data_IF_772981392914
#
_entry.id   IF_772981392914
#
_cell.length_a   1.000
_cell.length_b   1.000
_cell.length_c   1.000
_cell.angle_alpha   90.00
_cell.angle_beta   90.00
_cell.angle_gamma   90.00
#
_symmetry.space_group_name_H-M   'P 1'
#
loop_
_entity.id
_entity.type
_entity.pdbx_description
1 polymer ?
#
# COMPACT_ATOMS: atom_id res chain seq x y z
N UNK A 1 -29.73 23.60 3.28
CA UNK A 1 -29.07 23.36 2.14
C UNK A 1 -27.95 22.45 1.24
N UNK A 2 -27.71 21.50 1.56
CA UNK A 2 -26.86 20.48 1.26
C UNK A 2 -26.54 20.21 -0.32
N UNK A 3 -25.24 20.95 -0.69
CA UNK A 3 -24.80 20.38 -1.79
C UNK A 3 -23.61 19.56 -2.24
N UNK A 4 -24.02 18.13 -1.83
CA UNK A 4 -23.37 17.46 -2.05
C UNK A 4 -22.86 17.41 -3.54
N UNK A 5 -21.44 17.38 -3.84
CA UNK A 5 -20.68 17.65 -4.96
C UNK A 5 -20.30 16.10 -5.04
N UNK A 6 -21.29 15.52 -5.86
CA UNK A 6 -20.78 14.23 -7.07
C UNK A 6 -19.79 14.43 -7.70
N UNK A 7 -18.65 13.75 -7.57
CA UNK A 7 -17.55 13.69 -8.17
C UNK A 7 -17.85 13.62 -9.55
N UNK A 8 -17.89 14.20 -10.79
CA UNK A 8 -18.19 13.23 -12.51
C UNK A 8 -16.99 12.62 -12.53
N UNK A 9 -16.76 11.16 -12.50
CA UNK A 9 -15.65 10.99 -13.14
C UNK A 9 -15.99 10.86 -14.87
N UNK A 10 -14.43 11.58 -15.50
CA UNK A 10 -14.60 12.20 -16.67
C UNK A 10 -14.04 10.12 -17.41
N UNK A 11 -15.20 9.67 -18.39
CA UNK A 11 -15.01 8.15 -18.59
C UNK A 11 -13.52 7.80 -19.53
N UNK A 12 -13.14 7.39 -18.99
CA UNK A 12 -12.26 5.94 -19.30
C UNK A 12 -12.77 5.13 -18.93
N UNK A 13 -13.66 4.34 -19.76
CA UNK A 13 -13.88 2.87 -19.85
C UNK A 13 -12.91 2.08 -19.99
N UNK A 14 -11.86 2.04 -18.12
CA UNK A 14 -11.25 1.00 -17.99
C UNK A 14 -12.44 -0.39 -17.99
N UNK A 15 -12.33 -1.47 -18.56
CA UNK A 15 -12.79 -2.65 -17.73
C UNK A 15 -13.07 -3.05 -16.44
N UNK A 16 -14.46 -2.72 -15.70
CA UNK A 16 -14.32 -3.12 -14.28
C UNK A 16 -13.98 -4.25 -14.18
N UNK A 17 -12.85 -4.69 -14.27
CA UNK A 17 -12.37 -6.15 -13.44
C UNK A 17 -11.48 -5.42 -12.65
N UNK A 18 -11.96 -5.23 -11.26
CA UNK A 18 -11.18 -4.89 -9.97
C UNK A 18 -9.70 -5.85 -9.53
N UNK A 19 -9.01 -5.09 -9.58
CA UNK A 19 -7.07 -5.91 -9.59
C UNK A 19 -7.51 -6.97 -8.15
N UNK A 20 -7.18 -8.04 -8.73
CA UNK A 20 -7.06 -9.57 -7.37
C UNK A 20 -5.86 -10.03 -8.03
N UNK A 21 -5.45 -10.58 -7.05
CA UNK A 21 -3.94 -11.34 -6.67
C UNK A 21 -4.20 -12.44 -6.60
N UNK A 22 -3.51 -13.79 -7.42
CA UNK A 22 -3.49 -15.15 -6.87
C UNK A 22 -2.22 -15.84 -7.21
N UNK A 23 -1.91 -16.34 -6.03
CA UNK A 23 -0.87 -16.71 -6.07
C UNK A 23 -1.08 -18.29 -5.96
N UNK A 24 0.12 -19.23 -6.85
CA UNK A 24 -0.15 -20.68 -7.03
C UNK A 24 0.98 -21.45 -6.70
N UNK A 25 1.24 -21.75 -5.35
CA UNK A 25 2.67 -22.70 -4.96
C UNK A 25 4.16 -21.81 -5.03
N UNK A 26 3.43 -20.19 -4.57
CA UNK A 26 4.89 -19.09 -4.47
C UNK A 26 5.74 -19.40 -3.39
N UNK A 27 6.79 -19.74 -3.82
CA UNK A 27 7.85 -20.15 -2.87
C UNK A 27 9.36 -19.24 -3.73
N UNK A 28 9.51 -18.84 -2.42
CA UNK A 28 10.91 -17.71 -2.72
C UNK A 28 12.05 -18.99 -2.69
N UNK A 29 13.38 -18.90 -3.78
CA UNK A 29 14.00 -19.58 -3.69
C UNK A 29 14.90 -19.90 -2.80
N UNK A 30 15.36 -19.07 -1.80
CA UNK A 30 15.65 -19.50 -0.70
C UNK A 30 14.90 -20.65 0.41
N UNK A 31 13.77 -20.63 0.00
CA UNK A 31 12.60 -21.72 1.31
C UNK A 31 12.61 -22.51 0.51
N UNK A 32 13.05 -23.02 -1.14
CA UNK A 32 12.70 -24.36 -1.82
C UNK A 32 13.06 -25.54 -1.28
N UNK A 33 14.03 -25.48 -0.40
CA UNK A 33 14.42 -26.79 0.38
C UNK A 33 13.67 -26.94 1.94
N UNK A 34 12.97 -25.57 2.57
CA UNK A 34 12.67 -25.73 3.99
C UNK A 34 11.09 -25.96 4.26
N UNK A 35 10.88 -27.11 5.26
CA UNK A 35 9.49 -27.41 5.51
C UNK A 35 8.93 -26.30 6.39
N UNK A 36 8.71 -25.19 5.55
CA UNK A 36 7.79 -24.05 6.14
C UNK A 36 6.35 -24.46 6.40
N UNK A 37 5.93 -23.37 7.71
CA UNK A 37 4.21 -23.50 8.28
C UNK A 37 3.80 -22.42 7.56
N UNK A 38 3.62 -22.06 6.67
CA UNK A 38 3.26 -20.78 5.97
C UNK A 38 1.50 -20.98 5.26
N UNK A 39 0.85 -19.98 5.32
CA UNK A 39 -1.00 -20.05 4.64
C UNK A 39 -0.25 -19.48 3.23
N UNK A 40 0.80 -18.70 2.91
CA UNK A 40 1.05 -18.42 2.02
C UNK A 40 2.20 -19.22 0.97
N UNK A 41 3.07 -19.18 1.02
CA UNK A 41 4.02 -20.24 0.94
C UNK A 41 4.05 -21.35 0.47
N UNK A 42 4.01 -22.13 -0.61
CA UNK A 42 3.38 -23.09 -1.29
C UNK A 42 2.07 -23.34 -1.54
N UNK A 43 1.56 -22.61 -1.37
CA UNK A 43 -0.22 -22.98 -1.27
C UNK A 43 -1.37 -22.00 -2.54
N UNK A 44 -2.51 -22.53 -2.32
CA UNK A 44 -3.19 -21.22 -3.79
C UNK A 44 -3.77 -20.41 -2.51
N UNK A 45 -3.44 -18.63 -2.37
CA UNK A 45 -4.32 -17.89 -2.00
C UNK A 45 -4.32 -16.84 -3.38
N UNK A 46 -6.13 -16.71 -2.76
CA UNK A 46 -6.25 -15.23 -3.71
C UNK A 46 -6.40 -14.44 -2.70
N UNK A 47 -6.41 -12.98 -3.17
CA UNK A 47 -6.44 -11.84 -2.52
C UNK A 47 -7.71 -11.01 -3.75
N UNK A 48 -9.14 -10.49 -3.42
CA UNK A 48 -9.82 -9.81 -4.24
C UNK A 48 -9.63 -8.40 -3.60
N UNK A 49 -10.38 -7.64 -4.76
CA UNK A 49 -10.81 -6.43 -4.65
C UNK A 49 -11.29 -5.89 -3.53
N UNK A 50 -11.40 -5.03 -2.58
CA UNK A 50 -11.66 -4.64 -1.63
C UNK A 50 -11.69 -5.78 -0.34
N UNK A 51 -10.38 -6.66 -0.13
CA UNK A 51 -10.02 -7.42 0.57
C UNK A 51 -9.22 -6.54 1.43
N UNK A 52 -9.50 -6.60 2.64
CA UNK A 52 -8.32 -6.17 3.53
C UNK A 52 -7.52 -7.47 4.60
N UNK A 53 -6.43 -7.71 4.24
CA UNK A 53 -5.37 -8.84 4.58
C UNK A 53 -4.33 -8.39 5.38
N UNK A 54 -4.46 -8.97 6.92
CA UNK A 54 -3.24 -8.80 7.56
C UNK A 54 -2.15 -10.00 6.95
N UNK A 55 -0.73 -9.89 6.43
CA UNK A 55 0.01 -10.73 6.42
C UNK A 55 1.44 -11.11 7.84
N UNK A 56 1.07 -11.65 8.72
CA UNK A 56 1.48 -11.57 10.10
C UNK A 56 2.88 -12.75 9.52
N UNK A 57 4.18 -11.69 9.70
CA UNK A 57 5.49 -12.37 9.45
C UNK A 57 6.43 -12.48 10.13
N UNK A 58 6.86 -13.16 10.73
CA UNK A 58 8.40 -13.00 11.60
C UNK A 58 9.43 -12.45 11.01
N UNK A 59 10.16 -11.95 11.47
CA UNK A 59 11.24 -11.51 11.02
C UNK A 59 12.04 -13.04 10.41
N UNK A 60 12.72 -12.53 8.98
CA UNK A 60 13.45 -13.45 7.85
C UNK A 60 12.64 -14.68 7.54
N UNK A 61 10.91 -14.57 7.28
CA UNK A 61 10.44 -15.14 6.87
C UNK A 61 9.94 -15.27 4.96
N UNK A 62 10.35 -13.26 5.01
CA UNK A 62 10.23 -13.28 3.56
C UNK A 62 9.30 -11.98 3.21
N UNK A 63 8.70 -11.29 4.10
CA UNK A 63 7.84 -10.19 4.17
C UNK A 63 8.70 -9.06 2.85
N UNK A 64 9.78 -8.68 3.38
CA UNK A 64 10.14 -7.57 1.82
C UNK A 64 10.00 -8.84 0.45
N UNK A 65 10.48 -10.00 0.16
CA UNK A 65 10.68 -10.55 -0.73
C UNK A 65 9.17 -10.82 -1.42
N UNK A 66 8.20 -10.91 -0.47
CA UNK A 66 6.36 -10.83 -0.85
C UNK A 66 6.36 -9.64 -1.46
N UNK A 67 6.66 -8.94 -0.95
CA UNK A 67 6.38 -7.13 -1.72
C UNK A 67 6.66 -7.16 -2.75
N UNK A 68 8.48 -7.58 -3.03
CA UNK A 68 9.07 -7.53 -3.93
C UNK A 68 8.55 -8.03 -5.37
N UNK A 69 7.93 -9.31 -5.03
CA UNK A 69 7.50 -9.95 -5.76
C UNK A 69 6.28 -9.46 -6.47
N UNK A 70 5.31 -8.70 -5.48
CA UNK A 70 3.80 -8.30 -5.76
C UNK A 70 4.11 -7.11 -6.70
N UNK A 71 5.07 -6.50 -6.77
CA UNK A 71 5.85 -5.13 -7.38
C UNK A 71 6.60 -4.73 -8.60
N UNK A 72 6.74 -6.50 -9.16
CA UNK A 72 7.51 -7.13 -9.99
C UNK A 72 8.98 -6.97 -10.14
N UNK A 73 9.00 -6.18 -8.54
CA UNK A 73 10.83 -5.96 -8.47
C UNK A 73 11.85 -7.18 -8.08
N UNK A 74 11.25 -8.55 -7.95
CA UNK A 74 12.17 -9.56 -7.76
C UNK A 74 11.31 -10.45 -8.33
N UNK A 75 12.41 -11.93 -9.07
CA UNK A 75 11.53 -13.09 -9.42
C UNK A 75 11.97 -14.02 -9.31
N UNK A 76 13.27 -14.05 -8.32
CA UNK A 76 13.53 -15.27 -7.74
C UNK A 76 12.59 -16.36 -6.85
N UNK A 77 11.66 -16.60 -7.68
CA UNK A 77 10.80 -17.90 -6.59
C UNK A 77 10.27 -18.14 -8.16
N UNK A 78 9.46 -19.51 -7.09
CA UNK A 78 8.92 -20.61 -8.14
C UNK A 78 7.29 -20.33 -7.52
N UNK A 79 6.41 -21.50 -8.61
CA UNK A 79 4.90 -20.95 -8.92
C UNK A 79 5.06 -19.76 -9.53
N UNK A 80 3.79 -19.71 -9.29
CA UNK A 80 2.83 -18.58 -10.24
C UNK A 80 2.56 -17.30 -8.88
N UNK A 81 2.36 -16.01 -9.64
CA UNK A 81 1.79 -15.01 -9.15
C UNK A 81 0.50 -14.09 -10.35
N UNK A 82 -0.32 -14.16 -10.25
CA UNK A 82 -1.49 -13.62 -11.47
C UNK A 82 -1.91 -12.46 -10.72
N UNK A 83 -2.02 -11.36 -11.80
CA UNK A 83 -2.76 -9.99 -11.33
C UNK A 83 -3.89 -10.34 -12.34
N UNK A 84 -4.97 -10.15 -11.64
CA UNK A 84 -6.05 -10.75 -12.89
C UNK A 84 -5.91 -12.39 -13.33
N UNK A 85 -6.30 -11.86 -14.47
CA UNK A 85 -5.75 -12.96 -15.37
C UNK A 85 -4.82 -13.26 -15.78
N UNK A 86 -4.04 -12.60 -15.89
CA UNK A 86 -2.61 -12.60 -16.40
C UNK A 86 -1.76 -13.10 -15.51
N UNK A 87 -0.20 -13.77 -16.25
CA UNK A 87 0.61 -14.35 -15.19
C UNK A 87 1.54 -12.58 -14.87
N UNK A 88 2.26 -13.10 -13.92
CA UNK A 88 2.97 -11.76 -13.57
C UNK A 88 4.36 -11.41 -14.07
N UNK A 89 4.62 -12.60 -14.58
CA UNK A 89 6.04 -13.12 -15.72
C UNK A 89 5.49 -12.68 -16.71
N UNK A 90 4.27 -12.53 -17.60
CA UNK A 90 4.31 -12.29 -19.13
C UNK A 90 3.39 -11.12 -19.18
N UNK A 91 3.33 -10.19 -17.95
CA UNK A 91 2.73 -9.28 -18.33
C UNK A 91 4.18 -7.99 -18.59
N UNK A 92 3.75 -6.86 -19.69
CA UNK A 92 4.86 -6.56 -20.54
C UNK A 92 5.40 -5.30 -19.58
N UNK A 93 6.44 -5.30 -19.28
CA UNK A 93 7.14 -3.86 -18.50
C UNK A 93 6.34 -2.65 -18.85
N UNK A 94 5.87 -2.12 -19.42
CA UNK A 94 5.28 -1.23 -19.54
C UNK A 94 4.12 -1.30 -19.21
N UNK A 95 3.37 -2.14 -19.61
CA UNK A 95 1.69 -2.15 -19.04
C UNK A 95 1.58 -2.42 -17.33
N UNK A 96 3.13 -3.65 -16.86
CA UNK A 96 3.26 -3.66 -15.31
C UNK A 96 3.64 -2.29 -14.74
N UNK A 97 3.60 -1.34 -15.49
CA UNK A 97 4.26 0.30 -15.03
C UNK A 97 3.43 1.09 -14.40
N UNK A 98 2.44 0.87 -15.57
CA UNK A 98 0.97 1.16 -15.57
C UNK A 98 0.14 0.91 -14.54
N UNK A 99 -0.03 -0.75 -14.26
CA UNK A 99 -0.48 -1.14 -12.71
C UNK A 99 0.19 -0.75 -11.58
N UNK A 100 1.43 -0.46 -11.75
CA UNK A 100 1.76 0.37 -10.54
C UNK A 100 1.24 1.58 -9.87
N UNK A 101 1.76 2.07 -11.19
CA UNK A 101 1.45 3.83 -11.14
C UNK A 101 -0.25 4.06 -10.77
N UNK A 102 -1.12 3.07 -11.51
CA UNK A 102 -2.52 4.01 -11.26
C UNK A 102 -3.54 3.02 -10.40
N UNK A 103 -2.99 1.39 -10.52
CA UNK A 103 -3.58 0.82 -9.44
C UNK A 103 -2.90 0.37 -8.15
N UNK A 104 -1.77 0.56 -7.95
CA UNK A 104 -1.15 -0.30 -6.62
C UNK A 104 -0.57 1.30 -5.76
N UNK A 105 -0.56 1.44 -4.48
CA UNK A 105 0.00 2.31 -3.92
C UNK A 105 0.90 1.17 -2.50
N UNK A 106 2.41 2.18 -2.07
CA UNK A 106 2.57 1.64 -1.56
C UNK A 106 3.14 2.47 -0.17
N UNK A 107 3.11 1.92 1.00
CA UNK A 107 3.90 2.11 1.90
C UNK A 107 5.14 1.14 2.50
N UNK A 108 6.40 1.67 2.00
CA UNK A 108 7.46 0.76 2.43
C UNK A 108 8.05 1.02 3.55
N UNK A 109 8.71 0.17 4.24
CA UNK A 109 9.72 0.03 5.57
C UNK A 109 10.27 0.92 5.57
N UNK A 110 10.95 1.60 4.82
CA UNK A 110 12.53 2.70 4.89
C UNK A 110 11.69 3.46 4.29
N UNK A 111 10.21 4.02 4.38
CA UNK A 111 9.58 4.85 3.70
C UNK A 111 9.60 5.98 2.44
N UNK A 112 10.59 5.45 1.65
CA UNK A 112 11.22 6.14 0.38
C UNK A 112 10.74 7.72 -0.10
N UNK A 113 10.87 8.41 1.28
CA UNK A 113 10.83 9.91 1.28
C UNK A 113 12.40 10.57 0.82
N UNK A 114 12.23 11.21 0.46
CA UNK A 114 13.04 12.49 -0.06
C UNK A 114 13.72 13.33 0.95
N UNK A 115 14.79 13.33 1.54
CA UNK A 115 15.05 13.66 3.34
C UNK A 115 15.23 15.01 2.80
N UNK A 116 15.88 15.50 1.86
CA UNK A 116 16.18 17.18 1.77
C UNK A 116 15.33 18.03 1.05
N UNK A 117 14.05 17.38 0.78
CA UNK A 117 12.90 18.10 0.63
C UNK A 117 12.07 17.97 1.71
N UNK A 118 11.15 19.67 1.44
CA UNK A 118 10.17 19.73 2.41
C UNK A 118 9.02 18.70 2.23
N UNK A 119 7.70 18.47 3.37
CA UNK A 119 6.94 17.55 3.31
C UNK A 119 5.66 17.78 2.10
N UNK A 120 6.02 19.24 2.19
CA UNK A 120 4.97 19.81 0.56
C UNK A 120 5.65 19.35 -0.77
N UNK A 121 7.37 19.73 -0.63
CA UNK A 121 7.50 18.56 -1.59
C UNK A 121 7.59 17.12 -2.38
N UNK A 122 7.60 16.35 -1.00
CA UNK A 122 7.74 15.46 -1.03
C UNK A 122 6.14 14.75 -1.54
N UNK A 123 5.37 15.52 -1.31
CA UNK A 123 4.03 15.34 -1.81
C UNK A 123 3.81 15.70 -3.81
N UNK A 124 4.60 16.98 -3.91
CA UNK A 124 3.74 17.02 -4.91
C UNK A 124 5.10 16.84 -6.29
N UNK A 125 5.86 15.52 -5.54
CA UNK A 125 6.50 14.91 -6.51
C UNK A 125 5.63 13.68 -7.08
N UNK A 126 3.97 13.89 -6.57
CA UNK A 126 3.22 12.43 -7.24
C UNK A 126 2.74 13.35 -8.47
N UNK A 127 2.88 12.89 -9.67
CA UNK A 127 2.23 12.76 -10.85
C UNK A 127 0.50 12.98 -10.82
N UNK A 128 0.24 12.32 -10.12
CA UNK A 128 -1.40 11.90 -10.04
C UNK A 128 -1.75 13.47 -9.42
N UNK A 129 -1.16 14.04 -8.60
CA UNK A 129 -1.82 15.50 -8.18
C UNK A 129 -2.81 16.32 -9.31
N UNK A 130 -1.70 16.09 -10.52
CA UNK A 130 -2.66 16.66 -11.94
C UNK A 130 -4.03 16.01 -12.25
N UNK A 131 -4.57 14.74 -11.48
CA UNK A 131 -5.77 14.13 -11.73
C UNK A 131 -6.82 14.42 -10.61
N UNK A 132 -6.64 15.03 -10.10
CA UNK A 132 -8.20 15.05 -8.96
C UNK A 132 -7.86 15.43 -7.66
N UNK A 133 -6.58 15.00 -6.96
CA UNK A 133 -5.72 15.66 -5.47
C UNK A 133 -5.49 16.50 -5.61
N UNK A 134 -6.37 17.36 -4.54
CA UNK A 134 -5.69 18.83 -4.41
C UNK A 134 -4.46 18.98 -3.41
N UNK A 135 -3.51 19.95 -3.25
CA UNK A 135 -2.81 19.56 -2.09
C UNK A 135 -3.74 20.11 -1.02
N UNK A 136 -4.88 20.87 -1.01
CA UNK A 136 -5.89 21.11 0.43
C UNK A 136 -6.42 19.38 0.93
N UNK A 137 -6.19 18.40 -0.13
CA UNK A 137 -6.42 17.28 0.31
C UNK A 137 -5.15 16.74 1.42
N UNK A 138 -3.74 17.17 1.05
CA UNK A 138 -2.38 16.36 1.70
C UNK A 138 -2.66 17.29 2.93
N UNK A 139 -3.08 18.61 2.37
CA UNK A 139 -2.93 19.35 4.24
C UNK A 139 -4.40 18.88 5.26
N UNK A 140 -5.37 18.48 4.97
CA UNK A 140 -6.37 18.09 5.47
C UNK A 140 -5.96 16.74 6.13
N UNK A 141 -5.21 15.98 5.51
CA UNK A 141 -4.62 14.57 5.72
C UNK A 141 -3.56 14.73 7.29
N UNK A 142 -2.77 15.83 7.11
CA UNK A 142 -2.16 16.71 7.46
C UNK A 142 -2.65 16.28 9.07
N UNK A 143 -3.67 17.56 9.11
CA UNK A 143 -4.47 18.02 10.62
C UNK A 143 -4.97 16.92 10.79
N UNK A 144 -5.61 15.68 10.44
CA UNK A 144 -5.83 14.52 11.17
C UNK A 144 -4.96 14.04 11.37
N UNK A 145 -3.87 13.93 11.26
CA UNK A 145 -2.62 13.10 11.86
C UNK A 145 -1.85 14.05 12.54
N UNK A 146 -2.06 15.37 12.95
CA UNK A 146 -1.19 16.12 13.94
C UNK A 146 -0.07 16.15 13.18
N UNK A 147 0.06 17.00 12.53
CA UNK A 147 1.52 17.46 11.89
C UNK A 147 1.43 18.21 10.73
N UNK A 148 -0.07 19.11 10.58
CA UNK A 148 0.35 20.36 9.45
C UNK A 148 1.04 20.74 10.32
N UNK A 149 1.82 21.48 10.75
CA UNK A 149 2.82 22.53 11.26
C UNK A 149 4.46 22.13 10.49
N UNK A 150 4.60 20.85 10.09
CA UNK A 150 5.19 20.44 9.64
C UNK A 150 5.59 20.65 7.71
N UNK A 151 4.35 20.93 7.39
CA UNK A 151 4.15 21.06 5.87
C UNK A 151 5.68 21.87 5.18
N UNK A 152 6.50 22.65 5.79
CA UNK A 152 7.32 23.42 4.83
C UNK A 152 8.83 22.50 5.80
N UNK A 153 8.62 21.66 6.47
CA UNK A 153 10.27 21.59 6.92
C UNK A 153 10.36 20.35 6.19
N UNK A 154 11.93 20.53 5.90
CA UNK A 154 12.51 19.21 5.48
C UNK A 154 12.59 18.31 6.27
N UNK A 155 12.28 17.01 5.56
CA UNK A 155 11.72 15.38 6.14
C UNK A 155 12.74 14.98 6.71
N UNK A 156 14.48 15.21 6.62
CA UNK A 156 15.71 15.42 7.24
C UNK A 156 15.04 15.63 8.83
N UNK A 157 14.28 16.52 9.18
CA UNK A 157 13.91 17.08 10.28
C UNK A 157 12.77 16.76 11.26
N UNK A 158 12.21 15.45 10.64
CA UNK A 158 11.35 14.76 10.95
C UNK A 158 11.21 13.63 12.04
N UNK A 159 10.73 13.48 12.99
CA UNK A 159 10.80 12.26 13.72
C UNK A 159 10.53 11.40 12.76
N UNK A 160 11.28 9.82 13.55
CA UNK A 160 10.93 8.60 12.46
C UNK A 160 8.93 8.88 12.26
N UNK A 161 8.59 8.76 13.60
CA UNK A 161 6.94 8.50 13.45
C UNK A 161 6.15 10.10 12.76
N UNK A 162 6.98 10.96 12.39
CA UNK A 162 6.27 11.82 11.22
C UNK A 162 6.81 11.77 10.25
N UNK A 163 7.80 11.29 10.19
CA UNK A 163 8.12 10.76 8.68
C UNK A 163 7.51 9.63 8.28
N UNK A 164 7.13 8.43 9.04
CA UNK A 164 5.60 7.59 8.87
C UNK A 164 4.54 7.69 8.16
N UNK A 165 4.00 8.83 9.23
CA UNK A 165 2.88 9.55 8.98
C UNK A 165 2.75 10.57 7.51
N UNK A 166 3.75 11.12 7.16
CA UNK A 166 3.95 11.55 5.90
C UNK A 166 3.89 10.42 4.69
N UNK A 167 4.95 9.56 4.98
CA UNK A 167 4.74 8.59 3.89
C UNK A 167 3.13 7.75 3.70
N UNK A 168 2.78 7.80 4.53
CA UNK A 168 1.32 7.30 4.69
C UNK A 168 0.09 8.19 3.69
N UNK A 169 0.45 9.63 4.49
CA UNK A 169 -0.23 11.15 3.58
C UNK A 169 0.00 10.90 2.06
N UNK A 170 1.37 10.66 1.45
CA UNK A 170 1.86 10.26 0.41
C UNK A 170 1.25 9.43 -0.34
N UNK A 171 1.23 8.33 0.33
CA UNK A 171 0.42 6.88 -0.81
C UNK A 171 -0.92 6.78 -0.59
N UNK A 172 -1.99 8.04 0.05
CA UNK A 172 -3.22 7.77 0.00
C UNK A 172 -3.36 9.33 -1.18
N UNK A 173 -1.89 10.20 -1.22
CA UNK A 173 -2.29 11.15 -2.45
C UNK A 173 -2.34 10.91 -3.92
N UNK A 174 -2.85 9.52 -4.21
CA UNK A 174 -3.17 9.36 -5.57
C UNK A 174 -4.59 7.88 -5.33
N UNK A 175 -4.74 7.33 -6.66
CA UNK A 175 -5.97 6.32 -6.77
C UNK A 175 -5.32 5.08 -6.57
N UNK A 176 -5.91 4.15 -6.06
CA UNK A 176 -5.29 2.75 -6.02
C UNK A 176 -6.25 1.99 -6.00
N UNK A 177 -6.19 0.76 -6.53
CA UNK A 177 -7.01 -0.30 -5.97
C UNK A 177 -6.44 -1.32 -5.16
N UNK A 178 -5.01 -1.73 -4.71
CA UNK A 178 -4.72 -1.93 -3.76
C UNK A 178 -3.85 -1.10 -2.54
N UNK A 179 -4.03 -0.40 -1.57
CA UNK A 179 -2.73 -0.18 -0.75
C UNK A 179 -2.11 -1.01 -0.49
N UNK A 180 -0.32 -1.14 -0.18
CA UNK A 180 0.64 -2.37 0.07
C UNK A 180 1.40 -1.66 1.10
N UNK A 181 1.68 -2.62 2.31
CA UNK A 181 1.87 -1.50 3.47
C UNK A 181 2.81 -2.22 4.11
N UNK A 182 4.04 -2.05 4.43
CA UNK A 182 4.85 -2.66 5.00
C UNK A 182 5.65 -2.07 5.78
N UNK A 183 5.13 -2.96 7.17
CA UNK A 183 5.00 -2.18 8.74
C UNK A 183 4.53 -0.92 8.73
N UNK A 184 3.78 -0.23 8.58
CA UNK A 184 3.41 0.93 8.52
C UNK A 184 3.13 1.69 9.93
N UNK A 185 2.95 0.91 10.74
CA UNK A 185 3.12 1.48 11.90
C UNK A 185 4.04 1.58 13.58
N UNK A 186 5.15 0.86 12.98
CA UNK A 186 6.03 -0.19 13.80
C UNK A 186 6.62 1.04 14.86
N UNK A 187 6.72 2.61 14.62
CA UNK A 187 7.18 3.79 15.37
C UNK A 187 5.90 4.92 15.80
N UNK A 188 5.06 4.54 15.38
CA UNK A 188 3.82 4.83 16.06
C UNK A 188 3.24 4.92 17.57
N UNK A 189 2.94 5.40 17.77
CA UNK A 189 2.17 5.30 19.69
C UNK A 189 1.17 4.62 19.39
N UNK A 190 -0.41 4.37 19.91
CA UNK A 190 -1.17 3.62 19.43
C UNK A 190 -2.10 4.80 19.12
N UNK A 191 -2.06 6.08 19.72
CA UNK A 191 -2.86 7.01 19.01
C UNK A 191 -2.84 7.10 18.12
N UNK A 192 -1.62 7.45 17.70
CA UNK A 192 -0.83 7.87 16.06
C UNK A 192 -1.70 6.51 14.82
N UNK A 193 -1.61 5.24 15.78
CA UNK A 193 -1.56 4.20 14.77
C UNK A 193 -2.88 4.43 14.64
N UNK A 194 -4.02 4.66 15.67
CA UNK A 194 -5.00 4.28 15.50
C UNK A 194 -5.67 5.58 14.38
N UNK A 195 -5.55 6.98 14.78
CA UNK A 195 -5.60 7.90 13.34
C UNK A 195 -4.99 7.38 11.90
N UNK A 196 -4.12 6.69 12.10
CA UNK A 196 -3.16 6.67 10.76
C UNK A 196 -4.23 5.46 9.76
N UNK A 197 -4.96 4.50 10.89
CA UNK A 197 -5.54 3.44 10.24
C UNK A 197 -7.49 3.64 9.84
N UNK A 198 -7.75 4.61 10.76
CA UNK A 198 -8.50 5.25 10.50
C UNK A 198 -8.91 6.53 8.65
N UNK A 199 -7.68 7.03 8.95
CA UNK A 199 -7.66 7.58 7.26
C UNK A 199 -7.19 6.60 6.65
N UNK A 200 -6.52 5.41 6.54
CA UNK A 200 -6.46 4.50 5.77
C UNK A 200 -7.83 4.29 5.50
N UNK A 201 -8.17 3.56 6.40
CA UNK A 201 -9.72 3.17 5.89
C UNK A 201 -10.99 3.67 5.53
N UNK A 202 -11.12 4.91 5.37
CA UNK A 202 -11.40 6.10 4.72
C UNK A 202 -11.06 6.31 3.30
N UNK A 203 -10.00 6.29 3.06
CA UNK A 203 -9.51 6.38 1.98
C UNK A 203 -10.07 4.53 1.56
N UNK A 204 -9.52 3.50 1.82
CA UNK A 204 -10.15 2.16 0.76
C UNK A 204 -11.29 2.31 0.97
N UNK A 205 -12.53 2.88 1.74
CA UNK A 205 -13.57 3.43 1.04
C UNK A 205 -14.12 4.13 0.17
N UNK A 206 -13.55 5.35 0.19
CA UNK A 206 -13.62 6.23 -1.21
C UNK A 206 -12.91 5.31 -2.74
N UNK A 207 -11.89 4.63 -2.43
CA UNK A 207 -11.47 4.13 -3.75
C UNK A 207 -11.93 3.20 -4.27
N UNK A 208 -12.62 2.22 -2.97
CA UNK A 208 -13.12 0.83 -3.31
C UNK A 208 -11.98 -0.42 -3.42
N UNK A 209 -11.07 -0.14 -2.20
CA UNK A 209 -9.61 -1.09 -2.41
C UNK A 209 -9.55 -1.30 -1.58
N UNK A 210 -8.64 -2.94 -2.24
CA UNK A 210 -8.02 -3.51 -1.00
C UNK A 210 -6.88 -3.51 -0.08
N UNK A 211 -6.67 -3.50 0.56
CA UNK A 211 -5.54 -3.81 1.61
C UNK A 211 -4.80 -4.83 1.63
N UNK A 212 -3.34 -4.63 1.94
CA UNK A 212 -2.22 -5.70 1.44
C UNK A 212 -1.54 -4.94 2.74
N UNK A 213 -1.55 -5.70 4.42
CA UNK A 213 -0.66 -5.06 5.56
C UNK A 213 0.26 -6.15 5.68
N UNK A 214 1.17 -6.06 5.90
CA UNK A 214 2.31 -6.70 6.56
C UNK A 214 2.88 -6.42 7.68
N UNK A 215 2.71 -7.09 8.85
CA UNK A 215 3.49 -6.68 10.25
C UNK A 215 3.69 -7.60 10.93
N UNK A 216 4.63 -7.83 11.59
CA UNK A 216 5.43 -8.43 12.92
C UNK A 216 3.99 -8.48 14.03
N UNK A 217 2.99 -7.74 14.33
CA UNK A 217 1.88 -7.80 15.73
C UNK A 217 1.01 -7.37 14.79
N UNK A 218 -0.33 -7.75 15.69
CA UNK A 218 -1.61 -7.64 15.37
C UNK A 218 -2.08 -6.01 16.05
N UNK A 219 -1.29 -5.10 15.61
CA UNK A 219 -1.13 -3.91 16.86
C UNK A 219 -2.13 -2.94 15.72
N UNK A 220 -2.93 -3.70 14.39
CA UNK A 220 -3.67 -2.90 13.82
C UNK A 220 -5.38 -3.30 13.97
N UNK A 221 -5.97 -1.88 14.66
CA UNK A 221 -7.63 -1.82 14.59
C UNK A 221 -8.47 -1.71 13.16
N UNK A 222 -7.78 -2.62 11.88
CA UNK A 222 -8.58 -2.71 10.71
C UNK A 222 -10.05 -3.35 11.03
N UNK A 223 -10.76 -3.35 10.85
CA UNK A 223 -12.09 -3.93 10.89
C UNK A 223 -11.80 -4.86 9.91
N UNK A 224 -12.45 -6.14 9.87
CA UNK A 224 -12.24 -7.49 8.55
C UNK A 224 -11.54 -7.55 8.43
N UNK A 225 -9.96 -8.00 8.85
CA UNK A 225 -8.76 -8.16 8.30
C UNK A 225 -9.06 -9.87 8.23
N UNK A 226 -8.22 -9.86 7.19
CA UNK A 226 -7.85 -12.05 6.42
C UNK A 226 -6.93 -12.06 6.94
N UNK A 227 -6.24 -12.86 8.00
CA UNK A 227 -5.04 -13.21 8.53
C UNK A 227 -4.55 -13.98 7.83
N UNK A 228 -3.20 -14.08 7.24
CA UNK A 228 -2.34 -14.89 6.46
C UNK A 228 -1.11 -15.36 7.49
N UNK A 229 -0.51 -16.33 7.97
CA UNK A 229 0.85 -16.27 7.89
C UNK A 229 1.88 -16.73 7.80
N UNK A 230 2.99 -16.41 7.45
CA UNK A 230 3.78 -16.13 6.10
C UNK A 230 5.00 -17.32 6.90
#
# INVERSE_FOLDING_TARGET
MNQKQCWSKSSIIFNLDFMHFKFEQLCPHVFQHQKLKSAIWNQVVEIKDEDKVLIHAISGTGKTSFIHYLLGLRQDYTGTIFIDQKKLGEIQVEEFTQIRKHKISTVFQDLQLFENLSVEENIKLLPELAKGYQIEDAKMMLDELDINDKWEQPVKTLSFGQKQRVAIIRALMKPFEFLICDEPFSHLDEQNATKCTKLIEKRLEEEHAGLILLALQEECTFKELKIFEL
#
